data_IF_190707059924
#
_entry.id   IF_190707059924
#
_cell.length_a   1.000
_cell.length_b   1.000
_cell.length_c   1.000
_cell.angle_alpha   90.00
_cell.angle_beta   90.00
_cell.angle_gamma   90.00
#
_symmetry.space_group_name_H-M   'P 1'
#
loop_
_entity.id
_entity.type
_entity.pdbx_description
1 polymer ?
#
# COMPACT_ATOMS: atom_id res chain seq x y z
N UNK A 1 -48.34 0.07 -9.13
CA UNK A 1 -46.66 -0.12 -10.11
C UNK A 1 -45.75 -0.43 -9.16
N UNK A 2 -45.40 -1.87 -8.79
CA UNK A 2 -44.86 -1.83 -7.42
C UNK A 2 -43.58 -2.48 -8.17
N UNK A 3 -42.83 -2.05 -7.51
CA UNK A 3 -40.95 -2.01 -7.91
C UNK A 3 -40.89 -3.27 -6.87
N UNK A 4 -40.79 -4.44 -8.13
CA UNK A 4 -39.94 -5.40 -7.81
C UNK A 4 -38.11 -5.13 -7.55
N UNK A 5 -38.43 -4.93 -5.81
CA UNK A 5 -37.30 -5.22 -5.53
C UNK A 5 -36.24 -6.16 -5.66
N UNK A 6 -35.91 -6.66 -6.13
CA UNK A 6 -34.98 -8.25 -6.75
C UNK A 6 -33.85 -8.07 -5.29
N UNK A 7 -34.31 -9.02 -4.97
CA UNK A 7 -33.02 -9.13 -3.68
C UNK A 7 -31.33 -9.42 -3.89
N UNK A 8 -31.48 -9.47 -5.67
CA UNK A 8 -29.89 -9.90 -5.98
C UNK A 8 -29.33 -8.55 -6.57
N UNK A 9 -30.34 -7.99 -6.81
CA UNK A 9 -29.58 -6.59 -7.05
C UNK A 9 -28.75 -5.85 -5.99
N UNK A 10 -29.19 -5.73 -4.67
CA UNK A 10 -28.38 -5.36 -3.54
C UNK A 10 -27.21 -5.93 -3.82
N UNK A 11 -27.54 -7.43 -3.30
CA UNK A 11 -25.82 -8.04 -3.43
C UNK A 11 -24.81 -8.12 -4.37
N UNK A 12 -25.25 -7.25 -5.52
CA UNK A 12 -24.28 -6.98 -6.78
C UNK A 12 -23.94 -5.66 -6.53
N UNK A 13 -24.90 -4.67 -6.36
CA UNK A 13 -23.93 -3.54 -6.19
C UNK A 13 -23.17 -3.46 -5.28
N UNK A 14 -23.78 -4.22 -3.95
CA UNK A 14 -22.63 -4.05 -2.47
C UNK A 14 -21.55 -4.93 -2.93
N UNK A 15 -20.95 -5.32 -4.06
CA UNK A 15 -20.21 -6.14 -4.09
C UNK A 15 -18.67 -5.38 -5.22
N UNK A 16 -19.58 -4.33 -5.64
CA UNK A 16 -19.10 -3.22 -6.74
C UNK A 16 -18.59 -2.11 -5.68
N UNK A 17 -19.47 -1.71 -4.71
CA UNK A 17 -19.30 -0.41 -4.06
C UNK A 17 -18.51 -0.89 -3.09
N UNK A 18 -18.24 -2.41 -2.44
CA UNK A 18 -17.28 -2.85 -1.06
C UNK A 18 -15.99 -3.04 -1.50
N UNK A 19 -15.21 -2.98 -2.99
CA UNK A 19 -13.91 -2.73 -2.87
C UNK A 19 -14.12 -1.35 -3.50
N UNK A 20 -15.03 -0.42 -4.04
CA UNK A 20 -14.54 0.89 -4.08
C UNK A 20 -14.01 1.35 -3.15
N UNK A 21 -14.92 1.47 -1.99
CA UNK A 21 -14.33 2.02 -0.61
C UNK A 21 -13.55 1.35 0.11
N UNK A 22 -13.17 0.35 0.02
CA UNK A 22 -11.65 -0.20 0.37
C UNK A 22 -10.80 0.46 -0.07
N UNK A 23 -10.80 0.65 -1.44
CA UNK A 23 -9.52 1.06 -2.00
C UNK A 23 -9.60 2.60 -2.15
N UNK A 24 -10.62 2.87 -1.83
CA UNK A 24 -11.01 4.53 -1.68
C UNK A 24 -10.08 4.86 -0.20
N UNK A 25 -11.10 3.90 0.55
CA UNK A 25 -10.01 4.38 2.28
C UNK A 25 -8.38 4.01 1.97
N UNK A 26 -8.26 3.32 1.75
CA UNK A 26 -6.66 2.98 1.54
C UNK A 26 -6.03 4.45 1.00
N UNK A 27 -6.53 4.79 -0.19
CA UNK A 27 -5.73 5.77 -0.99
C UNK A 27 -5.87 6.97 -0.05
N UNK A 28 -7.16 7.59 0.79
CA UNK A 28 -7.21 8.30 1.35
C UNK A 28 -6.50 8.65 2.79
N UNK A 29 -6.37 7.32 3.25
CA UNK A 29 -5.53 7.17 4.41
C UNK A 29 -4.01 7.82 4.08
N UNK A 30 -3.55 7.06 2.74
CA UNK A 30 -2.58 7.82 2.28
C UNK A 30 -2.03 9.07 1.51
N UNK A 31 -3.39 9.50 1.11
CA UNK A 31 -3.41 10.97 0.99
C UNK A 31 -3.33 11.39 1.88
N UNK A 32 -3.68 11.42 3.19
CA UNK A 32 -3.52 12.33 4.67
C UNK A 32 -1.87 12.72 5.01
N UNK A 33 -1.55 11.60 4.97
CA UNK A 33 -0.23 11.12 5.27
C UNK A 33 0.62 11.99 4.21
N UNK A 34 0.50 12.43 3.29
CA UNK A 34 1.66 12.71 2.68
C UNK A 34 1.17 14.16 2.46
N UNK A 35 -0.40 14.42 2.23
CA UNK A 35 -1.04 15.26 3.01
C UNK A 35 -0.71 16.48 4.51
N UNK A 36 -0.60 15.86 4.84
CA UNK A 36 -0.27 16.04 6.55
C UNK A 36 2.09 16.70 6.62
N UNK A 37 2.47 15.67 5.39
CA UNK A 37 4.04 15.73 5.41
C UNK A 37 4.00 17.10 4.64
N UNK A 38 3.52 17.40 3.97
CA UNK A 38 3.42 18.86 2.80
C UNK A 38 2.78 19.54 3.62
N UNK A 39 1.85 19.65 3.91
CA UNK A 39 1.40 20.58 5.05
C UNK A 39 2.76 21.43 5.47
N UNK A 40 3.30 20.51 6.43
CA UNK A 40 4.68 21.12 7.13
C UNK A 40 5.95 21.61 6.48
N UNK A 41 6.30 21.05 4.96
CA UNK A 41 6.34 21.42 4.21
C UNK A 41 6.27 22.70 3.90
N UNK A 42 5.50 23.34 3.64
CA UNK A 42 4.86 24.64 3.02
C UNK A 42 4.47 25.31 3.94
N UNK A 43 4.63 25.18 5.50
CA UNK A 43 4.25 25.87 6.24
C UNK A 43 2.71 26.64 6.77
N UNK A 44 1.96 25.52 6.08
CA UNK A 44 0.50 25.76 6.63
C UNK A 44 -0.35 24.98 7.33
N UNK A 45 -0.97 25.39 7.83
CA UNK A 45 -1.99 24.60 8.93
C UNK A 45 -1.91 22.97 7.76
N UNK A 46 -1.03 21.72 8.41
CA UNK A 46 -1.04 20.85 8.33
C UNK A 46 -2.20 19.50 8.21
N UNK A 47 -3.45 20.11 8.95
CA UNK A 47 -4.93 19.61 9.22
C UNK A 47 -5.53 19.24 7.92
N UNK A 48 -5.31 20.67 7.58
CA UNK A 48 -6.22 21.03 6.33
C UNK A 48 -5.89 20.56 5.29
N UNK A 49 -4.48 20.23 4.83
CA UNK A 49 -3.74 20.01 4.07
C UNK A 49 -3.86 18.36 4.08
N UNK A 50 -3.70 17.86 5.04
CA UNK A 50 -3.86 16.51 5.21
C UNK A 50 -5.06 15.86 4.68
N UNK A 51 -6.71 16.94 5.13
CA UNK A 51 -7.77 16.33 5.02
C UNK A 51 -8.26 16.15 3.61
N UNK A 52 -7.96 17.98 2.96
CA UNK A 52 -7.81 17.94 1.64
C UNK A 52 -7.59 17.31 0.52
N UNK A 53 -6.24 16.73 0.84
CA UNK A 53 -5.54 15.52 -0.41
C UNK A 53 -6.16 14.28 0.36
N UNK A 54 -6.63 13.74 1.60
CA UNK A 54 -6.78 12.72 1.87
C UNK A 54 -8.57 12.61 1.15
N UNK A 55 -9.23 13.37 1.22
CA UNK A 55 -10.59 13.49 0.37
C UNK A 55 -10.42 13.17 -1.12
N UNK A 56 -9.31 13.94 -1.62
CA UNK A 56 -8.92 14.23 -3.01
C UNK A 56 -8.54 12.91 -3.37
N UNK A 57 -7.52 11.96 -2.87
CA UNK A 57 -7.41 10.65 -3.03
C UNK A 57 -8.26 9.02 -2.56
N UNK A 58 -8.80 9.62 -1.65
CA UNK A 58 -10.29 8.88 -1.42
C UNK A 58 -11.27 9.42 -2.84
N UNK A 59 -11.65 10.39 -2.93
CA UNK A 59 -12.58 9.92 -4.42
C UNK A 59 -12.14 9.68 -5.66
N UNK A 60 -10.56 9.90 -5.62
CA UNK A 60 -10.13 9.18 -7.38
C UNK A 60 -10.12 7.78 -7.36
N UNK A 61 -9.26 7.40 -5.89
CA UNK A 61 -9.44 5.64 -5.61
C UNK A 61 -10.83 5.17 -5.47
N UNK A 62 -11.90 5.60 -4.87
CA UNK A 62 -13.16 5.10 -4.95
C UNK A 62 -13.43 5.02 -6.69
N UNK A 63 -13.50 6.58 -7.43
CA UNK A 63 -14.27 6.53 -8.60
C UNK A 63 -13.41 5.66 -9.71
N UNK A 64 -12.33 5.69 -9.91
CA UNK A 64 -11.08 4.50 -10.69
C UNK A 64 -11.60 3.10 -10.21
N UNK A 65 -11.74 2.67 -9.01
CA UNK A 65 -12.24 1.17 -9.31
C UNK A 65 -13.85 0.82 -9.15
N UNK A 66 -14.50 1.85 -8.84
CA UNK A 66 -15.87 1.79 -9.32
C UNK A 66 -16.36 1.91 -10.53
N UNK A 67 -15.54 2.71 -11.47
CA UNK A 67 -15.55 2.61 -13.47
C UNK A 67 -14.96 1.51 -13.86
N UNK A 68 -13.79 0.91 -13.13
CA UNK A 68 -13.25 -0.62 -13.52
C UNK A 68 -14.05 -1.66 -13.51
N UNK A 69 -14.79 -1.89 -12.13
CA UNK A 69 -16.24 -2.86 -11.82
C UNK A 69 -16.90 -2.18 -13.21
N UNK A 70 -17.51 -1.59 -13.28
CA UNK A 70 -18.78 -1.40 -14.28
C UNK A 70 -18.40 -1.63 -15.56
N UNK A 71 -17.09 -1.43 -16.38
CA UNK A 71 -16.90 -1.68 -17.66
C UNK A 71 -16.27 -3.32 -17.43
N UNK A 72 -15.64 -3.87 -16.50
CA UNK A 72 -15.35 -4.95 -16.13
C UNK A 72 -16.57 -5.82 -16.42
N UNK A 73 -17.54 -5.69 -15.69
CA UNK A 73 -19.09 -6.34 -16.15
C UNK A 73 -19.36 -6.46 -17.73
N UNK A 74 -19.48 -5.00 -18.59
CA UNK A 74 -19.81 -5.01 -19.70
C UNK A 74 -18.78 -5.86 -20.39
N UNK A 75 -17.90 -5.44 -20.57
CA UNK A 75 -16.93 -6.18 -21.26
C UNK A 75 -16.68 -7.82 -21.51
N UNK A 76 -16.67 -8.23 -22.54
CA UNK A 76 -17.14 -9.97 -22.53
C UNK A 76 -15.55 -10.43 -22.64
N UNK A 77 -15.49 -11.75 -21.68
CA UNK A 77 -14.90 -12.28 -21.41
C UNK A 77 -13.70 -12.74 -22.48
N UNK A 78 -12.93 -12.68 -23.16
CA UNK A 78 -12.12 -12.99 -24.42
C UNK A 78 -11.09 -13.92 -23.48
N UNK A 79 -10.32 -15.03 -24.35
CA UNK A 79 -9.45 -16.10 -24.25
C UNK A 79 -8.28 -15.27 -24.03
N UNK A 80 -8.12 -13.74 -24.62
CA UNK A 80 -6.73 -12.92 -24.34
C UNK A 80 -6.75 -12.11 -22.91
N UNK A 81 -7.22 -12.62 -21.92
CA UNK A 81 -6.71 -12.07 -20.31
C UNK A 81 -5.93 -10.85 -20.16
N UNK A 82 -4.95 -11.11 -20.48
CA UNK A 82 -3.98 -10.32 -20.36
C UNK A 82 -4.00 -8.61 -20.64
N UNK A 83 -4.59 -8.85 -22.16
CA UNK A 83 -4.74 -7.58 -22.94
C UNK A 83 -6.23 -6.64 -22.58
N UNK A 84 -6.70 -7.16 -22.15
CA UNK A 84 -8.57 -6.83 -22.31
C UNK A 84 -7.87 -6.19 -20.46
N UNK A 85 -7.67 -6.58 -19.50
CA UNK A 85 -7.39 -6.01 -17.99
C UNK A 85 -6.74 -4.89 -18.38
N UNK A 86 -5.42 -4.27 -19.17
CA UNK A 86 -4.95 -3.42 -19.86
C UNK A 86 -5.99 -2.13 -20.01
N UNK A 87 -6.87 -2.47 -20.99
CA UNK A 87 -7.62 -1.78 -21.88
C UNK A 87 -9.18 -1.24 -20.61
N UNK A 88 -9.74 -2.23 -20.21
CA UNK A 88 -10.63 -2.23 -18.88
C UNK A 88 -10.16 -1.06 -18.13
N UNK A 89 -8.95 -1.12 -17.63
CA UNK A 89 -7.73 -0.27 -16.55
C UNK A 89 -7.71 1.70 -17.16
N UNK A 90 -7.22 1.25 -17.96
CA UNK A 90 -6.77 2.47 -19.08
C UNK A 90 -8.72 3.45 -19.64
N UNK A 91 -9.86 2.62 -19.30
CA UNK A 91 -10.56 3.45 -19.73
C UNK A 91 -10.78 3.84 -18.37
N UNK A 92 -11.17 3.38 -17.27
CA UNK A 92 -11.11 3.14 -15.91
C UNK A 92 -10.50 4.44 -15.24
N UNK A 93 -9.34 4.77 -15.80
CA UNK A 93 -8.27 5.78 -15.21
C UNK A 93 -8.40 7.14 -15.92
N UNK A 94 -9.01 6.41 -17.16
CA UNK A 94 -9.45 7.53 -17.68
C UNK A 94 -10.86 8.09 -17.20
N UNK A 95 -11.50 7.44 -17.09
CA UNK A 95 -13.26 8.01 -16.85
C UNK A 95 -12.94 8.63 -15.04
N UNK A 96 -11.87 7.74 -14.18
CA UNK A 96 -12.00 8.43 -13.04
C UNK A 96 -11.01 9.37 -12.90
N UNK A 97 -9.95 9.61 -13.54
CA UNK A 97 -8.93 10.88 -13.63
C UNK A 97 -9.48 11.83 -13.86
N UNK A 98 -10.19 11.82 -15.31
CA UNK A 98 -11.69 12.85 -15.78
C UNK A 98 -12.13 13.29 -14.95
N UNK A 99 -12.99 12.68 -14.51
CA UNK A 99 -14.00 13.16 -13.47
C UNK A 99 -13.99 13.90 -12.06
N UNK A 100 -12.66 12.99 -11.53
CA UNK A 100 -12.04 13.68 -10.24
C UNK A 100 -11.04 15.50 -10.79
N UNK A 101 -10.51 15.28 -12.19
CA UNK A 101 -10.01 16.45 -12.37
C UNK A 101 -10.95 17.66 -12.78
N UNK A 102 -12.33 16.90 -12.66
CA UNK A 102 -13.54 18.00 -13.32
C UNK A 102 -13.83 18.54 -12.08
N UNK A 103 -13.99 17.62 -10.56
CA UNK A 103 -13.98 17.89 -9.37
C UNK A 103 -13.42 18.78 -8.70
N UNK A 104 -11.91 18.62 -8.93
CA UNK A 104 -11.17 19.12 -7.90
C UNK A 104 -10.48 20.51 -8.35
N UNK A 105 -10.28 20.42 -9.92
CA UNK A 105 -9.35 21.49 -11.04
C UNK A 105 -10.09 22.22 -11.51
N UNK A 106 -11.83 21.75 -11.97
CA UNK A 106 -12.67 22.20 -13.03
C UNK A 106 -12.52 21.73 -14.17
N UNK A 107 -13.15 21.99 -15.15
CA UNK A 107 -13.84 21.30 -16.63
C UNK A 107 -12.63 21.01 -17.56
N UNK A 108 -11.61 22.34 -17.62
CA UNK A 108 -10.63 22.43 -18.48
C UNK A 108 -9.14 21.29 -17.91
N UNK A 109 -9.43 20.45 -16.58
CA UNK A 109 -8.17 20.12 -16.14
C UNK A 109 -8.77 18.24 -16.28
N UNK A 110 -10.47 18.25 -16.82
CA UNK A 110 -10.42 16.85 -17.04
C UNK A 110 -9.84 15.99 -18.35
N UNK A 111 -9.30 16.59 -19.20
CA UNK A 111 -8.51 16.08 -20.31
C UNK A 111 -7.26 15.78 -19.82
N UNK A 112 -6.52 16.66 -19.37
CA UNK A 112 -4.82 15.95 -18.88
C UNK A 112 -5.21 15.52 -17.74
N UNK A 113 -6.43 15.02 -16.26
CA UNK A 113 -6.61 14.03 -15.85
C UNK A 113 -6.78 12.82 -16.08
N UNK A 114 -7.70 12.72 -17.37
CA UNK A 114 -8.00 11.78 -17.89
C UNK A 114 -6.62 10.93 -18.68
N UNK A 115 -6.11 11.33 -19.25
CA UNK A 115 -4.85 11.32 -20.29
C UNK A 115 -3.71 10.68 -18.96
N UNK A 116 -3.06 11.12 -18.30
CA UNK A 116 -2.68 11.13 -16.77
C UNK A 116 -3.12 9.72 -16.22
N UNK A 117 -4.05 9.53 -15.77
CA UNK A 117 -4.86 8.71 -14.85
C UNK A 117 -5.28 7.14 -15.73
N UNK A 118 -5.11 7.75 -17.21
CA UNK A 118 -5.20 6.22 -18.47
C UNK A 118 -3.84 5.89 -18.50
N UNK A 119 -2.93 6.61 -18.67
CA UNK A 119 -1.36 6.31 -18.39
C UNK A 119 -0.83 5.75 -17.23
N UNK A 120 -1.80 5.83 -16.16
CA UNK A 120 -1.29 5.18 -14.65
C UNK A 120 -1.88 3.96 -14.48
N UNK A 121 -3.22 4.13 -15.62
CA UNK A 121 -4.00 2.64 -15.14
C UNK A 121 -3.39 1.64 -16.31
N UNK A 122 -2.78 1.84 -17.51
CA UNK A 122 -1.94 1.00 -18.38
C UNK A 122 -0.80 0.56 -17.75
N UNK A 123 0.08 1.30 -16.94
CA UNK A 123 1.12 0.83 -16.64
C UNK A 123 1.25 0.14 -15.41
N UNK A 124 0.22 0.43 -14.60
CA UNK A 124 -0.30 -0.15 -13.50
C UNK A 124 -0.78 -1.63 -13.70
N UNK A 125 -1.22 -2.10 -14.57
CA UNK A 125 -1.82 -3.33 -15.22
C UNK A 125 -0.68 -4.00 -15.33
N UNK A 126 0.25 -3.49 -16.48
CA UNK A 126 1.38 -3.99 -16.76
C UNK A 126 2.29 -4.34 -16.09
N UNK A 127 2.92 -3.74 -14.76
CA UNK A 127 3.23 -4.23 -13.50
C UNK A 127 3.05 -5.36 -13.01
N UNK A 128 1.11 -5.14 -12.64
CA UNK A 128 0.64 -6.28 -11.82
C UNK A 128 0.63 -7.23 -12.72
N UNK A 129 0.25 -7.35 -14.10
CA UNK A 129 0.60 -8.52 -15.20
C UNK A 129 2.32 -9.00 -14.99
N UNK A 130 3.43 -8.40 -14.91
CA UNK A 130 4.37 -8.87 -15.20
C UNK A 130 5.07 -9.42 -13.40
N UNK A 131 4.02 -8.67 -12.16
CA UNK A 131 4.36 -9.99 -11.01
C UNK A 131 3.79 -10.45 -11.02
N UNK A 132 2.57 -11.21 -11.28
CA UNK A 132 1.93 -12.21 -11.33
C UNK A 132 2.43 -13.19 -12.31
N UNK A 133 2.90 -12.76 -13.66
CA UNK A 133 4.28 -13.86 -14.19
C UNK A 133 5.55 -14.27 -13.57
N UNK A 134 5.59 -13.44 -12.78
CA UNK A 134 6.18 -13.92 -12.36
C UNK A 134 6.13 -14.84 -10.57
N UNK A 135 5.24 -14.86 -10.06
CA UNK A 135 4.86 -15.45 -9.41
C UNK A 135 4.16 -16.89 -9.81
N UNK A 136 3.79 -17.08 -10.73
CA UNK A 136 3.54 -18.02 -11.49
C UNK A 136 4.82 -18.78 -11.59
N UNK A 137 5.40 -17.92 -12.59
CA UNK A 137 7.11 -18.65 -12.85
C UNK A 137 7.65 -18.80 -11.21
N UNK A 138 7.49 -18.50 -9.63
CA UNK A 138 8.21 -18.72 -8.89
C UNK A 138 7.60 -19.77 -7.86
N UNK A 139 6.30 -20.76 -8.74
CA UNK A 139 6.02 -21.81 -8.53
C UNK A 139 7.30 -22.98 -9.09
N UNK A 140 8.06 -22.70 -10.01
CA UNK A 140 9.29 -23.04 -9.94
C UNK A 140 10.45 -22.57 -8.79
N UNK A 141 10.79 -23.67 -7.47
CA UNK A 141 10.84 -23.32 -6.65
C UNK A 141 12.61 -22.13 -6.50
N UNK A 142 12.56 -21.15 -7.09
CA UNK A 142 13.48 -20.44 -6.47
C UNK A 142 13.65 -19.43 -5.56
N UNK A 143 14.00 -20.07 -4.08
CA UNK A 143 14.35 -18.88 -2.70
C UNK A 143 14.65 -18.17 -3.10
N UNK A 144 15.12 -17.27 -4.17
CA UNK A 144 16.03 -16.03 -4.26
C UNK A 144 15.05 -14.76 -4.79
N UNK A 145 13.90 -15.27 -4.92
CA UNK A 145 13.17 -13.64 -5.39
C UNK A 145 12.39 -12.88 -4.41
N UNK A 146 12.60 -13.66 -2.96
CA UNK A 146 11.09 -13.25 -2.02
C UNK A 146 12.31 -11.98 -1.58
N UNK A 147 13.50 -12.53 -0.99
CA UNK A 147 14.89 -11.78 -0.80
C UNK A 147 15.17 -10.39 -1.33
N UNK A 148 15.25 -10.68 -2.26
CA UNK A 148 16.24 -9.26 -3.49
C UNK A 148 15.28 -8.40 -3.01
N UNK A 149 14.15 -7.85 -2.38
CA UNK A 149 13.72 -6.68 -2.10
C UNK A 149 13.94 -5.85 -1.19
N UNK A 150 14.55 -7.44 0.14
CA UNK A 150 14.53 -7.04 1.36
C UNK A 150 16.17 -6.72 1.29
N UNK A 151 16.95 -7.19 0.42
CA UNK A 151 18.53 -7.03 0.99
C UNK A 151 18.72 -6.03 -0.22
N UNK A 152 17.74 -4.60 -0.78
CA UNK A 152 17.82 -3.56 -1.14
C UNK A 152 18.20 -2.43 0.02
N UNK A 153 18.74 -1.41 -0.56
CA UNK A 153 19.59 -0.78 0.37
C UNK A 153 18.40 0.15 0.79
N UNK A 154 17.30 0.42 0.69
CA UNK A 154 16.26 1.20 1.09
C UNK A 154 15.57 -0.26 2.41
N UNK A 155 15.64 -1.01 2.40
CA UNK A 155 14.86 -1.92 3.54
C UNK A 155 15.67 -2.12 4.83
N UNK A 156 14.73 -1.28 5.81
CA UNK A 156 15.33 -0.89 7.34
C UNK A 156 15.45 -2.84 7.98
N UNK A 157 15.31 -3.89 7.35
CA UNK A 157 15.26 -5.00 7.76
C UNK A 157 16.10 -6.02 6.69
N UNK A 158 17.46 -6.04 7.51
CA UNK A 158 18.76 -7.14 6.72
C UNK A 158 18.85 -8.37 6.98
N UNK A 159 18.11 -9.27 5.90
CA UNK A 159 18.19 -10.93 5.82
C UNK A 159 19.58 -11.40 6.60
N UNK A 160 19.74 -11.79 7.94
CA UNK A 160 20.78 -13.08 8.15
C UNK A 160 20.98 -14.35 8.03
N UNK A 161 21.98 -15.27 7.60
CA UNK A 161 21.68 -16.48 7.29
C UNK A 161 21.62 -16.69 8.84
N UNK A 162 21.68 -18.05 9.22
CA UNK A 162 21.47 -19.27 10.78
C UNK A 162 23.19 -18.79 10.95
N UNK A 163 23.64 -19.13 10.33
CA UNK A 163 25.42 -18.74 10.65
C UNK A 163 25.59 -17.48 11.29
N UNK A 164 25.11 -16.41 10.35
CA UNK A 164 24.59 -15.31 11.14
C UNK A 164 24.76 -15.19 12.37
N UNK A 165 23.21 -15.37 11.89
CA UNK A 165 22.87 -15.55 13.29
C UNK A 165 22.99 -16.11 14.35
N UNK A 166 23.55 -17.20 14.53
CA UNK A 166 24.35 -17.89 15.53
C UNK A 166 25.52 -16.93 16.26
N UNK A 167 26.32 -16.21 15.16
CA UNK A 167 27.14 -15.44 15.99
C UNK A 167 26.64 -14.15 16.72
N UNK A 168 25.83 -13.45 15.95
CA UNK A 168 25.29 -12.55 16.58
C UNK A 168 24.77 -12.77 18.24
N UNK A 169 23.80 -14.03 17.94
CA UNK A 169 23.70 -14.50 19.29
C UNK A 169 24.74 -14.56 20.32
N UNK A 170 25.50 -15.58 20.05
CA UNK A 170 26.41 -15.73 21.07
C UNK A 170 27.23 -14.69 21.55
N UNK A 171 27.40 -13.79 20.73
CA UNK A 171 28.12 -12.65 20.74
C UNK A 171 27.59 -11.67 21.93
N UNK A 172 25.74 -11.72 21.87
CA UNK A 172 24.74 -10.70 22.27
C UNK A 172 24.92 -11.42 23.78
N UNK A 173 25.03 -13.03 23.73
CA UNK A 173 25.00 -13.53 25.61
C UNK A 173 26.38 -13.25 25.97
N UNK A 174 27.58 -13.16 25.26
CA UNK A 174 28.79 -13.03 25.84
C UNK A 174 28.41 -11.14 26.65
N UNK A 175 28.76 -10.37 25.82
CA UNK A 175 27.96 -8.93 26.53
C UNK A 175 27.18 -9.11 27.35
N UNK A 176 25.61 -9.94 27.43
CA UNK A 176 24.70 -9.59 29.04
C UNK A 176 25.62 -10.51 29.70
N UNK A 177 26.34 -11.59 29.85
CA UNK A 177 26.99 -12.14 30.92
C UNK A 177 28.17 -11.53 31.56
N UNK A 178 28.95 -10.54 30.88
CA UNK A 178 29.78 -9.17 31.17
C UNK A 178 29.09 -8.56 31.81
N UNK A 179 28.02 -8.24 31.45
CA UNK A 179 27.44 -6.80 31.95
C UNK A 179 26.86 -7.79 33.90
N UNK A 180 26.03 -8.35 33.63
CA UNK A 180 25.73 -9.39 34.76
C UNK A 180 26.87 -9.65 35.73
N UNK A 181 27.90 -9.73 35.55
CA UNK A 181 29.49 -9.88 36.27
C UNK A 181 29.52 -8.55 37.10
N UNK A 182 30.05 -7.92 36.09
CA UNK A 182 30.08 -6.23 36.54
C UNK A 182 29.01 -5.66 37.71
N UNK A 183 27.42 -6.19 37.29
CA UNK A 183 26.87 -5.69 37.96
C UNK A 183 26.60 -6.27 39.79
N UNK A 184 26.89 -8.13 39.27
CA UNK A 184 26.92 -8.49 41.03
C UNK A 184 28.33 -8.11 41.42
N UNK A 185 29.41 -8.12 40.93
CA UNK A 185 30.69 -7.05 41.25
C UNK A 185 30.25 -5.98 42.29
N UNK A 186 29.68 -5.39 41.50
CA UNK A 186 28.37 -3.76 42.18
C UNK A 186 27.83 -3.83 43.84
N UNK A 187 26.96 -4.93 43.34
CA UNK A 187 26.10 -5.31 44.63
C UNK A 187 27.13 -5.89 45.57
N UNK A 188 28.11 -7.02 45.62
CA UNK A 188 28.78 -7.52 46.65
C UNK A 188 29.69 -6.03 47.37
N UNK A 189 29.98 -4.93 46.43
CA UNK A 189 30.98 -3.91 46.81
C UNK A 189 30.03 -2.96 47.54
N UNK A 190 28.38 -2.81 47.09
CA UNK A 190 27.23 -2.07 48.09
C UNK A 190 26.96 -3.05 49.13
N UNK A 191 27.07 -4.20 49.28
CA UNK A 191 26.70 -5.01 50.25
C UNK A 191 27.94 -5.28 51.24
N UNK A 192 29.06 -5.01 50.86
CA UNK A 192 30.39 -4.91 52.05
C UNK A 192 30.35 -3.53 52.26
N UNK A 193 29.99 -2.49 51.91
CA UNK A 193 29.82 -0.99 52.09
C UNK A 193 28.50 -0.67 52.99
N UNK A 194 27.31 -1.48 53.50
CA UNK A 194 26.05 -0.91 54.19
C UNK A 194 25.87 -2.38 55.16
N UNK A 195 27.42 -3.17 55.74
CA UNK A 195 26.96 -4.00 56.83
C UNK A 195 27.42 -3.48 58.05
N UNK A 196 26.12 -2.65 58.55
CA UNK A 196 26.62 -2.51 60.32
C UNK A 196 27.60 -3.41 61.05
N UNK A 197 28.38 -2.74 61.60
CA UNK A 197 28.78 -3.34 62.90
C UNK A 197 28.27 -3.85 63.93
#
# INVERSE_FOLDING_TARGET
MSKHENPNGISHQLNIISPAVKVGALAGASGMLVGAFAGIIRSTSPILFSLASGIQCFTLGATITGFRAIVSQKWPKSNSIEHEKIIVSTIAGALGGGTSGAIFRGRRNVLPGAVMFAIFGAVGQALTDKISNRELNSIAPDPESKVSWLNSRWSPVKTISNEEYENIMSEKLLQIKAEIALVDDRIKYLKSQNRPE
#
